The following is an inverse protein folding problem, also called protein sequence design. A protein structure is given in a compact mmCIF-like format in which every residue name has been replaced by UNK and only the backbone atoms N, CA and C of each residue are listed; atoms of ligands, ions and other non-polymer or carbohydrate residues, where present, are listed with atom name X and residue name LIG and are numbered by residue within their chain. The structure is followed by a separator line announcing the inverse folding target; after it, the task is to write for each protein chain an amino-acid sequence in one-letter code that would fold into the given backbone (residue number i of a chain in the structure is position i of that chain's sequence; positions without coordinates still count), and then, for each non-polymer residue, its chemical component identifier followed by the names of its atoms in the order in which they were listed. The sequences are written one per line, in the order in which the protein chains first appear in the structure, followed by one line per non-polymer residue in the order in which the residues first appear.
data_IF_245381899769
#
_entry.id   IF_245381899769
#
_cell.length_a   1.000
_cell.length_b   1.000
_cell.length_c   1.000
_cell.angle_alpha   90.00
_cell.angle_beta   90.00
_cell.angle_gamma   90.00
#
_symmetry.space_group_name_H-M   'P 1'
#
loop_
_entity.id
_entity.type
_entity.pdbx_description
1 polymer ?
#
# COMPACT_ATOMS: atom_id res chain seq x y z
N UNK A 1 3.91 21.18 -9.66
CA UNK A 1 4.96 20.84 -9.20
C UNK A 1 5.73 19.68 -9.55
N UNK A 2 6.01 19.84 -10.40
CA UNK A 2 7.13 18.89 -11.48
C UNK A 2 7.67 17.99 -10.56
N UNK A 3 7.73 16.69 -10.03
CA UNK A 3 8.35 15.72 -9.21
C UNK A 3 8.86 15.23 -10.37
N UNK A 4 10.35 15.42 -10.70
CA UNK A 4 10.82 14.49 -11.57
C UNK A 4 11.33 13.10 -10.83
N UNK A 5 10.25 12.09 -11.10
CA UNK A 5 10.80 10.90 -11.08
C UNK A 5 11.87 10.60 -11.75
N UNK A 6 13.49 10.42 -11.32
CA UNK A 6 14.11 9.62 -11.72
C UNK A 6 14.17 8.48 -12.15
N UNK A 7 13.42 8.01 -11.42
CA UNK A 7 13.55 6.08 -11.16
C UNK A 7 12.03 5.75 -11.53
N UNK A 8 12.14 4.85 -12.83
CA UNK A 8 10.62 4.42 -13.18
C UNK A 8 10.34 3.02 -12.60
N UNK A 9 8.90 2.54 -12.36
CA UNK A 9 8.85 1.33 -11.69
C UNK A 9 10.14 -0.04 -12.53
N UNK A 10 10.30 0.46 -13.63
CA UNK A 10 11.51 -0.69 -14.47
C UNK A 10 12.66 -0.75 -14.12
N UNK A 11 13.12 0.60 -13.24
CA UNK A 11 14.58 0.50 -12.63
C UNK A 11 14.47 0.14 -10.92
N UNK A 12 13.54 0.04 -10.25
CA UNK A 12 13.23 0.07 -9.19
C UNK A 12 13.14 -1.92 -9.43
N UNK A 13 12.38 -2.77 -10.11
CA UNK A 13 12.26 -3.85 -10.58
C UNK A 13 13.54 -4.32 -11.01
N UNK A 14 14.49 -3.95 -12.05
CA UNK A 14 15.96 -4.04 -12.64
C UNK A 14 16.60 -3.70 -11.36
N UNK A 15 16.79 -2.99 -10.35
CA UNK A 15 18.21 -2.53 -9.00
C UNK A 15 17.67 -3.50 -8.14
N UNK A 16 16.36 -4.18 -7.49
CA UNK A 16 15.75 -4.82 -6.41
C UNK A 16 15.10 -6.27 -6.54
N UNK A 17 16.12 -7.04 -6.78
CA UNK A 17 16.03 -8.50 -6.84
C UNK A 17 14.46 -8.87 -6.17
N UNK A 18 14.51 -8.62 -4.89
CA UNK A 18 13.10 -8.94 -4.03
C UNK A 18 11.65 -8.61 -4.87
N UNK A 19 11.48 -7.04 -5.34
CA UNK A 19 10.69 -6.38 -5.61
C UNK A 19 10.54 -7.35 -7.05
N UNK A 20 11.96 -7.65 -7.85
CA UNK A 20 11.68 -8.48 -9.26
C UNK A 20 10.86 -9.56 -9.07
N UNK A 21 11.57 -10.44 -7.94
CA UNK A 21 10.77 -11.91 -7.53
C UNK A 21 9.11 -11.52 -7.10
N UNK A 22 8.90 -10.60 -6.38
CA UNK A 22 7.21 -10.41 -5.90
C UNK A 22 6.86 -9.89 -7.27
N UNK A 23 7.08 -9.08 -8.35
CA UNK A 23 6.08 -8.78 -9.18
C UNK A 23 6.33 -9.87 -10.24
N UNK A 24 7.26 -10.75 -10.68
CA UNK A 24 7.73 -12.04 -10.88
C UNK A 24 6.49 -13.20 -10.76
N UNK A 25 6.25 -12.77 -9.66
CA UNK A 25 5.24 -13.73 -9.30
C UNK A 25 4.14 -13.92 -9.21
N UNK A 26 3.47 -12.50 -9.92
CA UNK A 26 2.34 -12.45 -10.61
C UNK A 26 2.12 -13.36 -12.01
N UNK A 27 2.79 -13.56 -12.40
CA UNK A 27 3.11 -14.64 -13.59
C UNK A 27 3.60 -15.75 -13.17
N UNK A 28 3.73 -15.79 -12.32
CA UNK A 28 4.15 -17.64 -11.78
C UNK A 28 3.08 -18.57 -12.05
N UNK A 29 3.61 -19.60 -12.51
CA UNK A 29 3.04 -21.01 -12.93
C UNK A 29 1.79 -21.05 -11.80
N UNK A 30 1.99 -20.79 -10.44
CA UNK A 30 1.18 -21.24 -9.21
C UNK A 30 -0.10 -19.93 -9.67
N UNK A 31 0.48 -18.78 -9.49
CA UNK A 31 -0.63 -18.24 -9.57
C UNK A 31 -1.25 -17.78 -10.79
N UNK A 32 -0.73 -18.49 -12.53
CA UNK A 32 -1.78 -18.80 -13.42
C UNK A 32 -2.84 -19.63 -13.74
N UNK A 33 -2.25 -21.01 -12.59
CA UNK A 33 -3.17 -21.93 -12.49
C UNK A 33 -4.73 -21.46 -11.94
N UNK A 34 -4.39 -20.90 -10.97
CA UNK A 34 -5.87 -20.42 -10.23
C UNK A 34 -6.35 -18.86 -11.04
N UNK A 35 -5.70 -18.07 -11.63
CA UNK A 35 -6.06 -16.96 -11.54
C UNK A 35 -6.32 -16.60 -13.48
N UNK A 36 -7.06 -15.55 -13.61
CA UNK A 36 -7.05 -15.19 -14.79
C UNK A 36 -5.96 -14.38 -15.91
N UNK A 37 -5.43 -15.42 -16.60
CA UNK A 37 -3.85 -15.57 -17.48
C UNK A 37 -4.08 -13.71 -18.10
N UNK A 38 -5.29 -13.67 -18.86
CA UNK A 38 -5.31 -12.81 -19.70
C UNK A 38 -5.08 -11.05 -18.73
N UNK A 39 -5.54 -11.01 -17.10
CA UNK A 39 -5.92 -10.31 -16.55
C UNK A 39 -4.71 -10.08 -15.45
N UNK A 40 -3.87 -11.30 -15.21
CA UNK A 40 -2.72 -11.50 -14.40
C UNK A 40 -1.24 -10.56 -15.40
N UNK A 41 -1.18 -11.08 -16.52
CA UNK A 41 -0.14 -10.58 -17.53
C UNK A 41 -0.09 -9.27 -18.26
N UNK A 42 -1.40 -8.44 -18.34
CA UNK A 42 -1.68 -7.24 -18.52
C UNK A 42 -1.55 -6.56 -17.20
N UNK A 43 -1.92 -6.59 -15.55
CA UNK A 43 -1.61 -6.52 -14.68
C UNK A 43 -0.03 -6.11 -14.29
N UNK A 44 0.94 -7.42 -14.85
CA UNK A 44 2.26 -7.31 -14.63
C UNK A 44 2.93 -6.30 -15.54
N UNK A 45 2.24 -6.41 -16.84
CA UNK A 45 3.02 -5.33 -17.92
C UNK A 45 2.39 -3.73 -17.43
N UNK A 46 1.05 -3.56 -16.71
CA UNK A 46 1.08 -2.08 -16.51
C UNK A 46 1.62 -1.84 -15.22
N UNK A 47 1.83 -2.25 -14.50
CA UNK A 47 3.08 -2.23 -13.19
C UNK A 47 4.50 -2.11 -13.58
N UNK A 48 4.93 -2.19 -14.57
CA UNK A 48 6.39 -2.23 -15.18
C UNK A 48 6.29 -1.03 -16.24
N UNK A 49 5.51 -1.14 -16.90
CA UNK A 49 5.64 0.15 -17.97
C UNK A 49 4.67 1.49 -17.13
N UNK A 50 3.91 1.29 -16.65
CA UNK A 50 3.28 2.66 -16.21
C UNK A 50 3.41 3.01 -14.80
N UNK A 51 2.79 1.71 -13.87
CA UNK A 51 2.82 2.54 -12.69
C UNK A 51 2.27 3.81 -11.96
N UNK A 52 0.99 3.93 -12.68
CA UNK A 52 0.37 5.40 -12.21
C UNK A 52 0.40 5.47 -10.77
N UNK A 53 0.38 4.56 -10.12
CA UNK A 53 0.08 5.01 -8.30
C UNK A 53 2.02 4.60 -7.90
N UNK A 54 2.78 4.81 -8.30
CA UNK A 54 3.98 4.06 -8.03
C UNK A 54 4.18 3.20 -7.30
N UNK A 55 3.60 1.94 -7.36
CA UNK A 55 3.07 1.06 -6.39
C UNK A 55 4.26 0.55 -5.94
N UNK A 56 5.26 0.21 -6.93
CA UNK A 56 6.30 -0.78 -6.66
C UNK A 56 7.48 0.45 -5.58
N UNK A 57 7.26 1.82 -5.87
CA UNK A 57 7.94 2.46 -4.55
C UNK A 57 7.21 2.32 -3.09
N UNK A 58 6.23 2.32 -3.32
CA UNK A 58 5.26 1.94 -2.18
C UNK A 58 5.94 0.59 -1.81
N UNK A 59 5.55 -0.15 -2.28
CA UNK A 59 6.64 -1.38 -1.58
C UNK A 59 7.18 -1.88 -1.50
N UNK A 60 8.61 -1.27 -1.12
CA UNK A 60 9.99 -0.82 -0.44
C UNK A 60 9.21 -0.65 0.91
N UNK A 61 8.72 0.94 1.30
CA UNK A 61 8.41 1.52 2.12
C UNK A 61 7.54 0.45 2.83
N UNK A 62 6.22 0.02 2.51
CA UNK A 62 5.31 -1.02 2.87
C UNK A 62 6.13 -2.29 3.77
N UNK A 63 7.21 -2.96 3.00
CA UNK A 63 8.00 -4.35 3.41
C UNK A 63 8.25 -4.07 4.81
N UNK A 64 9.45 -2.81 4.78
CA UNK A 64 10.34 -2.43 5.66
C UNK A 64 8.92 -1.76 7.15
N UNK A 65 8.03 -1.32 6.65
CA UNK A 65 7.02 -1.04 7.67
C UNK A 65 6.56 -2.37 8.47
N UNK A 66 6.09 -3.16 7.37
CA UNK A 66 5.87 -4.39 8.18
C UNK A 66 6.39 -5.22 8.87
N UNK A 67 8.01 -5.26 8.23
CA UNK A 67 8.61 -5.69 9.37
C UNK A 67 9.21 -5.14 11.07
N UNK A 68 9.00 -3.97 10.50
CA UNK A 68 8.66 -3.26 11.83
C UNK A 68 7.52 -3.24 12.96
N UNK A 69 6.20 -3.52 12.11
CA UNK A 69 4.88 -4.29 13.10
C UNK A 69 5.25 -5.41 13.68
N UNK A 70 6.10 -6.37 12.91
CA UNK A 70 6.42 -7.24 13.38
C UNK A 70 6.87 -7.71 14.59
N UNK A 71 8.43 -6.84 14.53
CA UNK A 71 8.99 -6.54 15.59
C UNK A 71 8.44 -5.96 17.21
N UNK A 72 7.31 -5.13 16.32
CA UNK A 72 6.86 -4.29 17.65
C UNK A 72 5.54 -5.02 18.08
N UNK A 73 5.40 -6.49 17.57
CA UNK A 73 4.34 -7.68 17.83
C UNK A 73 4.66 -8.47 18.82
N UNK A 74 6.18 -8.05 18.75
CA UNK A 74 6.61 -9.49 19.69
C UNK A 74 6.74 -8.65 21.33
N UNK A 75 6.57 -7.56 21.57
CA UNK A 75 6.42 -6.99 22.47
C UNK A 75 5.01 -7.03 23.09
N UNK A 76 3.90 -7.86 23.50
CA UNK A 76 2.83 -7.93 23.59
C UNK A 76 2.22 -6.95 24.69
N UNK A 77 2.57 -6.49 25.87
CA UNK A 77 2.86 -5.39 26.63
C UNK A 77 2.79 -4.08 25.81
N UNK A 78 3.49 -3.79 25.10
CA UNK A 78 3.28 -2.10 24.72
C UNK A 78 2.53 -2.70 23.38
N UNK A 79 2.46 -3.60 22.22
CA UNK A 79 1.37 -3.82 21.27
C UNK A 79 -0.32 -3.55 21.93
N UNK A 80 -0.52 -4.15 23.08
CA UNK A 80 -1.57 -3.98 23.39
C UNK A 80 -2.21 -2.81 24.01
N UNK A 81 -1.02 -1.97 24.72
CA UNK A 81 -1.37 -0.72 25.07
C UNK A 81 -1.44 0.51 23.99
N UNK A 82 -1.41 -0.14 22.19
CA UNK A 82 -1.10 0.50 21.27
C UNK A 82 -2.36 0.38 20.66
N UNK A 83 -2.61 -0.85 21.03
CA UNK A 83 -4.03 -1.05 20.40
C UNK A 83 -5.30 -0.41 20.86
N UNK A 84 -5.08 -0.44 22.54
CA UNK A 84 -6.01 0.04 23.47
C UNK A 84 -6.27 1.69 22.85
N UNK A 85 -5.22 2.29 22.97
CA UNK A 85 -5.33 4.13 22.07
C UNK A 85 -6.16 3.96 21.08
N UNK A 86 -5.34 3.04 20.27
CA UNK A 86 -6.06 2.83 19.01
C UNK A 86 -7.78 2.60 19.04
N UNK A 87 -8.40 1.92 19.79
CA UNK A 87 -9.35 1.63 20.22
C UNK A 87 -10.37 3.19 20.55
N UNK A 88 -9.73 3.94 21.94
CA UNK A 88 -9.82 4.73 22.83
C UNK A 88 -9.94 6.27 21.62
N UNK A 89 -9.20 6.30 20.38
CA UNK A 89 -9.00 7.13 19.62
C UNK A 89 -10.02 7.29 18.33
N UNK A 90 -10.11 5.97 18.52
CA UNK A 90 -11.37 5.07 16.97
C UNK A 90 -12.88 5.98 16.92
N UNK A 91 -13.17 7.23 17.29
CA UNK A 91 -13.99 7.84 17.32
C UNK A 91 -13.78 8.91 16.21
N UNK A 92 -12.35 9.56 16.27
CA UNK A 92 -11.96 10.10 15.45
C UNK A 92 -12.36 10.53 13.96
N UNK A 93 -12.39 8.61 13.44
CA UNK A 93 -12.81 8.13 12.18
C UNK A 93 -14.33 7.95 12.52
N UNK A 94 -15.28 8.37 12.66
CA UNK A 94 -16.59 8.18 12.61
C UNK A 94 -16.73 8.56 11.61
N UNK A 95 -17.58 8.13 10.73
CA UNK A 95 -18.46 8.91 9.97
C UNK A 95 -18.87 10.45 10.08
N UNK A 96 -20.52 10.68 10.92
CA UNK A 96 -20.37 11.95 11.52
C UNK A 96 -19.64 12.94 11.60
N UNK A 97 -18.59 12.60 12.19
CA UNK A 97 -17.18 13.41 12.39
C UNK A 97 -17.13 13.82 11.10
N UNK A 98 -16.70 13.03 10.01
CA UNK A 98 -16.50 13.34 8.68
C UNK A 98 -17.64 13.91 7.91
N UNK A 99 -18.49 13.57 8.14
CA UNK A 99 -19.78 14.40 7.16
C UNK A 99 -19.86 15.71 7.94
N UNK A 100 -19.80 16.10 9.17
CA UNK A 100 -19.98 17.06 9.54
C UNK A 100 -18.77 18.30 9.30
N UNK A 101 -17.39 17.71 9.11
CA UNK A 101 -16.37 18.12 8.83
C UNK A 101 -16.64 18.64 7.35
N UNK A 102 -17.25 17.89 6.67
CA UNK A 102 -16.80 18.20 4.82
C UNK A 102 -18.34 19.20 5.15
N UNK A 103 -19.25 19.55 5.86
CA UNK A 103 -20.11 20.36 5.61
C UNK A 103 -19.68 21.69 5.91
N UNK A 104 -18.31 21.90 6.96
CA UNK A 104 -18.02 22.64 7.44
C UNK A 104 -17.01 23.45 6.49
N UNK A 105 -16.18 22.71 5.93
CA UNK A 105 -14.78 22.84 4.89
C UNK A 105 -15.49 23.14 3.64
N UNK A 106 -16.68 22.73 3.30
CA UNK A 106 -16.84 22.82 1.58
C UNK A 106 -18.41 22.92 1.49
N UNK A 107 -19.10 21.76 2.05
CA UNK A 107 -20.32 21.93 1.28
C UNK A 107 -21.50 22.88 2.10
N UNK A 108 -21.32 23.93 3.10
CA UNK A 108 -21.52 24.87 4.15
C UNK A 108 -23.22 24.51 4.17
N UNK A 109 -23.98 23.51 4.14
CA UNK A 109 -25.41 23.18 4.02
C UNK A 109 -26.13 23.43 5.19
N UNK A 110 -26.95 24.46 5.36
CA UNK A 110 -27.40 24.98 6.66
C UNK A 110 -28.37 23.81 7.35
#
# INVERSE_FOLDING_TARGET
RQMCIETGSKDIYDEDPEIAKLVDFIVSDELLAIGDKVCLERLYKEILNKDWFMTLLDLKEYIKTKERVYKDYENKDAWNKKCLINIAQAGFFSSDRTIAQYNEDIWHLA
#
